data_IF_741377079335
#
_entry.id   IF_741377079335
#
_cell.length_a   1.000
_cell.length_b   1.000
_cell.length_c   1.000
_cell.angle_alpha   90.00
_cell.angle_beta   90.00
_cell.angle_gamma   90.00
#
_symmetry.space_group_name_H-M   'P 1'
#
loop_
_entity.id
_entity.type
_entity.pdbx_description
1 polymer ?
#
# COMPACT_ATOMS: atom_id res chain seq x y z
N UNK A 1 41.97 30.56 -25.54
CA UNK A 1 40.64 30.82 -26.09
C UNK A 1 39.70 29.35 -26.46
N UNK A 2 38.84 29.26 -24.88
CA UNK A 2 37.85 29.21 -25.72
C UNK A 2 37.27 27.62 -26.22
N UNK A 3 36.50 26.61 -25.44
CA UNK A 3 35.42 26.79 -24.78
C UNK A 3 35.09 25.48 -24.11
N UNK A 4 34.76 25.23 -22.82
CA UNK A 4 33.98 24.12 -21.99
C UNK A 4 32.68 23.86 -22.94
N UNK A 5 33.10 22.67 -23.12
CA UNK A 5 31.59 21.73 -23.44
C UNK A 5 31.38 21.02 -22.24
N UNK A 6 30.41 22.25 -21.74
CA UNK A 6 29.71 21.62 -20.50
C UNK A 6 28.93 20.22 -20.42
N UNK A 7 29.17 19.38 -19.79
CA UNK A 7 28.49 17.92 -19.11
C UNK A 7 27.09 18.27 -19.11
N UNK A 8 26.27 17.97 -20.16
CA UNK A 8 24.72 17.92 -20.11
C UNK A 8 24.21 17.31 -19.01
N UNK A 9 24.32 17.39 -17.68
CA UNK A 9 23.71 17.01 -16.60
C UNK A 9 22.18 16.80 -16.92
N UNK A 10 21.77 15.68 -17.37
CA UNK A 10 20.17 15.15 -18.02
C UNK A 10 19.61 15.30 -16.43
N UNK A 11 19.10 16.91 -15.84
CA UNK A 11 18.50 17.51 -14.90
C UNK A 11 17.03 16.66 -15.08
N UNK A 12 17.00 15.55 -15.36
CA UNK A 12 15.64 14.51 -15.22
C UNK A 12 15.13 14.72 -13.45
N UNK A 13 13.84 14.82 -13.30
CA UNK A 13 12.89 14.41 -12.28
C UNK A 13 13.28 15.03 -10.98
N UNK A 14 14.22 16.14 -10.49
CA UNK A 14 14.17 16.40 -9.22
C UNK A 14 12.36 17.06 -8.56
N UNK A 15 11.67 17.64 -9.51
CA UNK A 15 10.35 17.92 -9.45
C UNK A 15 9.34 17.02 -9.58
N UNK A 16 9.63 16.04 -9.91
CA UNK A 16 8.89 14.59 -9.66
C UNK A 16 9.05 14.33 -7.82
N UNK A 17 9.95 14.00 -7.85
CA UNK A 17 10.47 13.62 -6.04
C UNK A 17 10.15 14.52 -5.28
N UNK A 18 9.58 15.58 -5.34
CA UNK A 18 9.42 16.89 -4.71
C UNK A 18 8.05 16.70 -4.33
N UNK A 19 7.15 15.92 -6.08
CA UNK A 19 5.94 16.23 -5.52
C UNK A 19 5.31 14.76 -5.11
N UNK A 20 6.33 13.63 -4.90
CA UNK A 20 5.92 12.60 -4.63
C UNK A 20 5.94 12.89 -3.14
N UNK A 21 7.37 13.23 -2.27
CA UNK A 21 7.82 14.08 -1.20
C UNK A 21 6.04 14.19 -0.97
N UNK A 22 5.98 15.08 -1.09
CA UNK A 22 4.73 15.98 -0.44
C UNK A 22 3.27 14.76 -0.87
N UNK A 23 3.38 14.21 -1.65
CA UNK A 23 1.97 13.46 -1.57
C UNK A 23 2.53 12.53 -0.57
N UNK A 24 3.06 12.03 -0.06
CA UNK A 24 3.30 10.88 0.74
C UNK A 24 3.43 11.31 2.13
N UNK A 25 3.87 12.73 2.45
CA UNK A 25 3.15 13.82 3.36
C UNK A 25 2.01 13.73 4.08
N UNK A 26 1.07 14.07 2.79
CA UNK A 26 -0.03 14.50 2.25
C UNK A 26 -1.02 13.05 3.35
N UNK A 27 -0.58 11.89 2.90
CA UNK A 27 -1.15 10.81 3.11
C UNK A 27 -0.81 10.12 4.63
N UNK A 28 0.78 10.55 5.06
CA UNK A 28 0.92 10.49 6.71
C UNK A 28 0.07 11.25 7.69
N UNK A 29 -0.17 12.69 7.02
CA UNK A 29 -0.56 13.34 7.46
C UNK A 29 -2.21 13.00 7.75
N UNK A 30 -3.01 12.17 6.48
CA UNK A 30 -4.60 11.98 6.91
C UNK A 30 -4.38 10.77 7.76
N UNK A 31 -3.43 9.92 7.27
CA UNK A 31 -3.25 8.67 8.19
C UNK A 31 -3.56 9.10 9.97
N UNK A 32 -3.02 10.03 10.40
CA UNK A 32 -2.49 10.26 11.31
C UNK A 32 -3.79 11.14 12.09
N UNK A 33 -4.19 11.73 11.23
CA UNK A 33 -6.00 12.41 11.79
C UNK A 33 -6.90 11.06 11.71
N UNK A 34 -6.62 10.11 10.57
CA UNK A 34 -7.95 9.45 11.21
C UNK A 34 -7.35 8.53 12.60
N UNK A 35 -6.17 8.69 13.47
CA UNK A 35 -6.03 8.04 14.46
C UNK A 35 -6.43 9.15 14.89
N UNK A 36 -6.67 10.49 15.34
CA UNK A 36 -6.88 11.42 16.10
C UNK A 36 -8.17 11.52 16.16
N UNK A 37 -9.20 11.41 15.22
CA UNK A 37 -10.75 11.24 15.15
C UNK A 37 -11.11 10.34 16.18
N UNK A 38 -9.90 9.69 16.51
CA UNK A 38 -10.39 7.91 17.24
C UNK A 38 -12.21 7.91 16.97
N UNK A 39 -11.99 7.15 15.56
CA UNK A 39 -13.50 6.35 14.94
C UNK A 39 -13.20 4.88 15.78
N UNK A 40 -14.44 4.67 16.58
CA UNK A 40 -14.29 3.33 17.30
C UNK A 40 -15.09 2.20 15.84
N UNK A 41 -14.67 0.84 16.47
CA UNK A 41 -14.71 0.01 15.58
C UNK A 41 -14.57 -0.20 13.88
N UNK A 42 -15.22 -1.19 12.72
CA UNK A 42 -14.22 -1.51 11.42
C UNK A 42 -13.83 -0.21 10.65
N UNK A 43 -14.52 0.72 11.13
CA UNK A 43 -14.20 2.40 10.25
C UNK A 43 -12.59 2.81 10.33
N UNK A 44 -11.80 2.65 11.87
CA UNK A 44 -10.99 2.71 11.94
C UNK A 44 -10.14 1.29 11.21
N UNK A 45 -10.20 0.23 11.56
CA UNK A 45 -9.25 -0.76 10.75
C UNK A 45 -9.10 -0.74 8.77
N UNK A 46 -10.53 -0.30 8.18
CA UNK A 46 -10.46 -0.34 6.87
C UNK A 46 -9.53 0.84 6.44
N UNK A 47 -9.74 2.47 7.36
CA UNK A 47 -8.68 3.59 6.56
C UNK A 47 -7.51 3.57 7.01
N UNK A 48 -7.25 2.28 7.76
CA UNK A 48 -5.35 2.50 8.56
C UNK A 48 -4.96 1.72 7.69
N UNK A 49 -5.79 0.43 7.43
CA UNK A 49 -5.20 -0.56 6.22
C UNK A 49 -5.42 0.44 4.66
N UNK A 50 -6.13 1.21 4.06
CA UNK A 50 -6.44 1.51 2.98
C UNK A 50 -5.21 2.85 2.96
N UNK A 51 -4.68 3.81 4.36
CA UNK A 51 -4.01 5.18 3.79
C UNK A 51 -2.56 3.98 4.17
N UNK A 52 -2.07 3.02 4.69
CA UNK A 52 -1.49 2.08 4.28
C UNK A 52 -0.85 1.36 2.75
N UNK A 53 -2.22 0.73 2.54
CA UNK A 53 -1.92 0.11 0.88
C UNK A 53 -1.79 1.05 0.35
N UNK A 54 -2.14 2.56 0.08
CA UNK A 54 -1.91 3.86 -0.67
C UNK A 54 -0.64 4.05 -0.51
N UNK A 55 0.29 4.79 1.03
CA UNK A 55 1.70 5.30 0.71
C UNK A 55 2.36 3.89 0.03
N UNK A 56 1.97 2.70 0.91
CA UNK A 56 3.21 1.32 -0.08
C UNK A 56 3.33 1.51 -1.15
N UNK A 57 2.00 1.39 -2.05
CA UNK A 57 2.08 1.62 -3.58
C UNK A 57 2.43 2.75 -3.97
N UNK A 58 2.57 4.07 -3.51
CA UNK A 58 3.34 5.24 -3.99
C UNK A 58 5.03 4.61 -3.43
N UNK A 59 5.40 4.25 -2.57
CA UNK A 59 6.94 4.33 -2.55
C UNK A 59 7.06 3.09 -3.84
N UNK A 60 6.33 1.99 -3.57
CA UNK A 60 6.99 0.60 -4.49
C UNK A 60 7.04 1.33 -5.98
N UNK A 61 5.57 2.50 -6.58
CA UNK A 61 5.77 3.07 -7.74
C UNK A 61 7.00 3.52 -8.28
N UNK A 62 7.24 4.92 -7.35
CA UNK A 62 8.36 6.06 -7.23
C UNK A 62 9.60 5.45 -7.39
N UNK A 63 9.49 5.16 -5.61
CA UNK A 63 11.03 5.03 -4.47
C UNK A 63 12.06 3.74 -5.49
N UNK A 64 10.83 2.63 -5.55
CA UNK A 64 11.40 1.34 -6.40
C UNK A 64 11.42 1.56 -7.47
N UNK A 65 11.60 2.83 -8.19
CA UNK A 65 11.32 2.75 -9.50
C UNK A 65 10.38 1.49 -10.76
N UNK A 66 9.69 1.46 -10.01
CA UNK A 66 9.12 0.17 -10.86
C UNK A 66 8.17 0.19 -12.27
N UNK A 67 7.76 1.79 -12.04
CA UNK A 67 7.56 2.05 -13.45
C UNK A 67 8.36 2.33 -14.69
N UNK A 68 9.79 1.95 -14.59
CA UNK A 68 10.80 2.12 -15.18
C UNK A 68 11.66 1.10 -15.67
N UNK A 69 11.42 0.23 -14.91
CA UNK A 69 12.04 -0.94 -14.41
C UNK A 69 11.72 -2.57 -15.53
N UNK A 70 12.06 -3.30 -15.82
CA UNK A 70 11.71 -4.20 -16.99
C UNK A 70 10.66 -5.44 -15.77
N UNK A 71 9.46 -5.45 -16.52
CA UNK A 71 8.09 -6.15 -16.26
C UNK A 71 8.58 -7.12 -15.03
N UNK A 72 9.88 -7.90 -15.34
CA UNK A 72 10.46 -9.26 -14.49
C UNK A 72 9.91 -8.90 -13.01
N UNK A 73 10.78 -7.28 -12.66
CA UNK A 73 11.33 -7.04 -11.49
C UNK A 73 10.10 -6.78 -10.29
N UNK A 74 8.96 -6.27 -11.36
CA UNK A 74 7.48 -5.53 -10.72
C UNK A 74 6.62 -6.82 -10.68
N UNK A 75 6.75 -8.69 -11.47
CA UNK A 75 5.97 -9.38 -11.24
C UNK A 75 7.07 -10.22 -9.98
N UNK A 76 7.99 -9.87 -9.73
CA UNK A 76 8.73 -10.95 -8.78
C UNK A 76 8.66 -10.05 -7.53
N UNK A 77 8.17 -9.04 -7.17
CA UNK A 77 7.95 -8.55 -6.28
C UNK A 77 6.42 -8.62 -5.98
N UNK A 78 5.21 -8.27 -6.60
CA UNK A 78 4.09 -8.30 -7.03
C UNK A 78 3.70 -9.52 -6.48
N UNK A 79 4.18 -11.03 -6.79
CA UNK A 79 4.04 -12.29 -6.22
C UNK A 79 4.05 -12.48 -4.66
N UNK A 80 4.93 -12.00 -4.21
CA UNK A 80 5.10 -12.16 -2.93
C UNK A 80 3.98 -11.62 -2.19
N UNK A 81 3.76 -10.18 -2.29
CA UNK A 81 2.72 -9.86 -1.91
C UNK A 81 0.99 -10.22 -1.92
N UNK A 82 0.83 -10.48 -3.49
CA UNK A 82 -0.76 -11.10 -3.65
C UNK A 82 -0.61 -12.59 -3.32
N UNK A 83 0.85 -13.23 -2.90
CA UNK A 83 0.44 -14.52 -1.83
C UNK A 83 0.17 -14.53 -0.64
N UNK A 84 0.63 -13.70 -0.04
CA UNK A 84 0.14 -12.90 1.27
C UNK A 84 -0.81 -12.81 1.33
N UNK A 85 -1.72 -11.82 1.04
CA UNK A 85 -3.06 -11.62 0.54
C UNK A 85 -4.21 -12.72 0.18
N UNK A 86 -3.66 -13.31 -0.59
CA UNK A 86 -4.67 -14.77 -0.87
C UNK A 86 -4.67 -15.68 0.24
N UNK A 87 -3.66 -15.83 1.14
CA UNK A 87 -3.25 -16.32 2.38
C UNK A 87 -4.12 -15.63 3.29
N UNK A 88 -4.20 -14.56 3.42
CA UNK A 88 -4.96 -13.62 3.63
C UNK A 88 -6.11 -14.06 3.88
N UNK A 89 -6.83 -13.52 2.78
CA UNK A 89 -8.23 -14.03 1.85
C UNK A 89 -8.68 -15.43 2.60
N UNK A 90 -7.73 -16.80 2.09
CA UNK A 90 -8.46 -18.66 2.78
C UNK A 90 -8.84 -18.30 4.05
N UNK A 91 -7.59 -17.42 5.11
CA UNK A 91 -7.94 -17.68 6.20
C UNK A 91 -9.05 -16.89 6.70
N UNK A 92 -9.35 -15.76 6.50
CA UNK A 92 -10.50 -14.83 6.35
C UNK A 92 -12.04 -15.90 6.19
N UNK A 93 -11.64 -16.54 5.51
CA UNK A 93 -12.97 -17.46 4.54
C UNK A 93 -13.18 -18.31 5.51
N UNK A 94 -12.14 -18.93 5.92
CA UNK A 94 -12.45 -20.37 7.10
C UNK A 94 -13.02 -19.50 8.27
N UNK A 95 -12.06 -18.28 8.75
CA UNK A 95 -12.97 -17.87 9.91
C UNK A 95 -14.39 -17.77 9.83
N UNK A 96 -14.84 -16.82 8.81
CA UNK A 96 -16.01 -16.72 8.68
C UNK A 96 -17.01 -18.24 8.42
N UNK A 97 -16.67 -19.44 7.95
CA UNK A 97 -17.25 -20.79 8.16
C UNK A 97 -17.60 -21.59 9.40
N UNK A 98 -16.30 -20.81 10.17
CA UNK A 98 -15.68 -21.75 11.81
C UNK A 98 -17.14 -20.80 12.41
N UNK A 99 -17.17 -19.37 11.82
CA UNK A 99 -18.57 -18.87 12.84
C UNK A 99 -19.59 -19.22 12.29
N UNK A 100 -19.74 -19.28 11.23
CA UNK A 100 -21.26 -19.32 10.70
C UNK A 100 -22.00 -20.80 11.16
N UNK A 101 -20.97 -22.02 11.47
CA UNK A 101 -21.44 -23.24 11.85
C UNK A 101 -21.43 -22.91 13.20
N UNK A 102 -20.62 -22.67 14.03
CA UNK A 102 -20.69 -22.55 15.57
C UNK A 102 -22.72 -21.30 15.75
N UNK A 103 -22.46 -21.00 15.21
CA UNK A 103 -24.22 -20.26 14.89
C UNK A 103 -25.19 -20.88 15.02
N UNK A 104 -24.74 -21.87 13.92
CA UNK A 104 -25.97 -23.10 13.30
C UNK A 104 -26.27 -23.98 14.70
N UNK A 105 -24.99 -24.20 15.00
CA UNK A 105 -25.29 -25.32 16.15
C UNK A 105 -25.59 -24.91 17.96
N UNK A 106 -25.65 -23.92 17.18
CA UNK A 106 -26.29 -22.84 18.81
C UNK A 106 -27.56 -22.99 18.59
N UNK A 107 -28.20 -22.54 17.62
CA UNK A 107 -29.48 -22.49 16.88
C UNK A 107 -30.33 -23.48 16.82
N UNK A 108 -29.64 -24.68 16.53
CA UNK A 108 -30.41 -26.21 16.06
C UNK A 108 -30.39 -27.12 17.40
N UNK A 109 -29.22 -26.92 17.84
CA UNK A 109 -29.12 -27.71 19.10
C UNK A 109 -29.76 -26.90 20.57
N UNK A 110 -30.60 -25.90 20.51
CA UNK A 110 -31.36 -25.14 21.47
C UNK A 110 -32.95 -25.70 21.08
#
# INVERSE_FOLDING_TARGET
METDKKQEVHTHKIGVYLWIWGLLFVFSFFSYMVDYINYQGLLRWSLIIFFMLVKAGLIMAIFMHLYWERWAIVNVLLWPMTAIGVFVAIMVSESQYTFFTRMFYFVVGS
#
